data_IF_114096309074
#
_entry.id   IF_114096309074
#
_cell.length_a   1.000
_cell.length_b   1.000
_cell.length_c   1.000
_cell.angle_alpha   90.00
_cell.angle_beta   90.00
_cell.angle_gamma   90.00
#
_symmetry.space_group_name_H-M   'P 1'
#
loop_
_entity.id
_entity.type
_entity.pdbx_description
1 polymer ?
#
# COMPACT_ATOMS: atom_id res chain seq x y z
N UNK A 1 2.37 34.91 -18.12
CA UNK A 1 2.76 33.79 -18.55
C UNK A 1 2.48 32.45 -17.91
N UNK A 2 2.25 31.41 -19.00
CA UNK A 2 1.72 30.27 -18.66
C UNK A 2 2.92 29.25 -18.54
N UNK A 3 3.08 28.80 -16.87
CA UNK A 3 3.71 27.75 -16.66
C UNK A 3 3.63 25.89 -17.10
N UNK A 4 4.29 25.40 -17.55
CA UNK A 4 4.03 24.20 -17.88
C UNK A 4 4.37 23.37 -16.81
N UNK A 5 3.32 22.79 -16.29
CA UNK A 5 3.81 21.54 -15.41
C UNK A 5 4.15 20.30 -16.08
N UNK A 6 5.17 19.75 -16.38
CA UNK A 6 5.02 18.04 -16.53
C UNK A 6 5.37 17.09 -14.93
N UNK A 7 4.55 16.01 -15.10
CA UNK A 7 5.32 14.45 -14.22
C UNK A 7 5.65 13.20 -15.01
N UNK A 8 5.97 12.48 -14.85
CA UNK A 8 6.71 11.29 -15.37
C UNK A 8 5.82 10.44 -14.55
N UNK A 9 5.25 9.19 -14.88
CA UNK A 9 4.28 8.13 -14.04
C UNK A 9 5.61 7.23 -13.71
N UNK A 10 5.98 6.62 -12.61
CA UNK A 10 6.82 5.82 -12.04
C UNK A 10 6.95 4.46 -11.70
N UNK A 11 5.24 4.37 -11.32
CA UNK A 11 4.71 2.95 -11.08
C UNK A 11 3.04 2.69 -11.33
N UNK A 12 2.51 1.85 -11.65
CA UNK A 12 1.35 1.55 -11.36
C UNK A 12 0.79 0.27 -10.84
N UNK A 13 -0.91 0.99 -10.23
CA UNK A 13 -1.15 -0.07 -9.63
C UNK A 13 -2.54 -0.40 -9.74
N UNK A 14 -2.94 -1.51 -9.96
CA UNK A 14 -4.44 -1.90 -10.17
C UNK A 14 -5.21 -2.65 -8.88
N UNK A 15 -6.24 -2.82 -8.45
CA UNK A 15 -6.85 -3.03 -7.46
C UNK A 15 -8.29 -4.11 -7.37
N UNK A 16 -8.71 -5.51 -7.03
CA UNK A 16 -9.76 -6.11 -7.00
C UNK A 16 -10.96 -5.60 -6.96
N UNK A 17 -11.27 -3.98 -6.99
CA UNK A 17 -12.12 -3.27 -6.49
C UNK A 17 -12.43 -4.22 -4.87
N UNK A 18 -14.00 -4.12 -5.00
CA UNK A 18 -14.70 -4.82 -3.31
C UNK A 18 -14.32 -6.50 -3.16
N UNK A 19 -13.47 -6.94 -3.64
CA UNK A 19 -13.21 -8.62 -3.24
C UNK A 19 -11.66 -8.53 -2.31
N UNK A 20 -12.18 -8.64 -0.80
CA UNK A 20 -11.27 -9.01 -0.03
C UNK A 20 -11.04 -10.34 0.16
N UNK A 21 -9.77 -10.51 0.33
CA UNK A 21 -9.43 -12.01 0.06
C UNK A 21 -8.16 -12.55 1.25
N UNK A 22 -7.58 -13.70 2.03
CA UNK A 22 -6.38 -13.96 2.47
C UNK A 22 -4.98 -13.02 1.52
N UNK A 23 -3.69 -13.30 2.02
CA UNK A 23 -2.69 -12.72 1.02
C UNK A 23 -1.89 -13.56 0.58
N UNK A 24 -2.66 -14.60 0.51
CA UNK A 24 -2.23 -15.74 -0.32
C UNK A 24 -2.82 -15.90 -1.88
N UNK A 25 -4.19 -15.52 -1.53
CA UNK A 25 -5.18 -15.43 -2.68
C UNK A 25 -5.24 -14.45 -3.90
N UNK A 26 -4.98 -13.36 -2.69
CA UNK A 26 -4.64 -12.06 -3.49
C UNK A 26 -3.36 -11.66 -3.93
N UNK A 27 -2.39 -12.38 -3.53
CA UNK A 27 -0.98 -12.56 -4.23
C UNK A 27 -1.18 -13.74 -5.51
N UNK A 28 -2.06 -14.67 -5.25
CA UNK A 28 -2.48 -15.13 -6.86
C UNK A 28 -3.02 -14.67 -7.64
N UNK A 29 -3.96 -14.07 -7.22
CA UNK A 29 -4.57 -12.84 -8.32
C UNK A 29 -3.74 -11.72 -8.94
N UNK A 30 -2.49 -11.14 -8.02
CA UNK A 30 -2.07 -9.82 -8.66
C UNK A 30 -0.91 -10.82 -9.67
N UNK A 31 -0.36 -12.05 -9.36
CA UNK A 31 0.39 -12.76 -10.23
C UNK A 31 -0.39 -13.52 -11.82
N UNK A 32 -1.42 -13.75 -11.89
CA UNK A 32 -2.65 -13.70 -12.85
C UNK A 32 -2.50 -12.62 -13.69
N UNK A 33 -2.46 -11.50 -13.04
CA UNK A 33 -2.47 -10.50 -14.10
C UNK A 33 -1.42 -9.93 -14.75
N UNK A 34 -0.11 -10.80 -13.95
CA UNK A 34 1.45 -10.33 -14.63
C UNK A 34 1.93 -9.32 -13.70
N UNK A 35 1.29 -8.35 -11.94
CA UNK A 35 1.86 -7.98 -11.68
C UNK A 35 2.32 -8.90 -10.18
N UNK A 36 3.21 -7.73 -9.01
CA UNK A 36 3.27 -8.15 -8.04
C UNK A 36 2.46 -8.18 -6.81
N UNK A 37 2.24 -9.03 -5.63
CA UNK A 37 1.75 -7.98 -4.35
C UNK A 37 2.88 -7.25 -3.85
N UNK A 38 2.64 -5.61 -3.66
CA UNK A 38 3.33 -4.63 -3.23
C UNK A 38 4.27 -4.82 -1.82
N UNK A 39 5.12 -4.26 -1.64
CA UNK A 39 5.81 -4.63 -0.50
C UNK A 39 5.43 -3.20 0.14
N UNK A 40 5.36 -3.10 1.98
CA UNK A 40 5.33 -1.83 2.69
C UNK A 40 6.07 -0.81 2.00
N UNK A 41 7.24 -0.85 0.99
CA UNK A 41 7.59 0.24 0.34
C UNK A 41 6.62 0.65 -0.84
N UNK A 42 6.54 -0.18 -1.20
CA UNK A 42 5.83 0.70 -2.53
C UNK A 42 4.64 1.58 -2.42
N UNK A 43 3.67 1.34 -0.80
CA UNK A 43 2.27 1.92 -0.27
C UNK A 43 2.70 2.76 0.61
N UNK A 44 3.82 3.00 1.41
CA UNK A 44 4.03 3.99 2.25
C UNK A 44 4.76 4.53 2.46
N UNK A 45 5.27 5.65 3.41
CA UNK A 45 6.80 5.42 4.24
C UNK A 45 6.83 5.87 5.61
N UNK A 46 5.80 5.38 6.50
CA UNK A 46 5.41 4.96 7.64
C UNK A 46 6.82 4.01 8.33
N UNK A 47 7.22 4.31 9.67
CA UNK A 47 8.20 3.75 10.10
C UNK A 47 7.26 2.87 11.40
N UNK A 48 7.40 1.74 11.36
CA UNK A 48 6.82 1.01 12.50
C UNK A 48 7.56 0.69 13.47
N UNK A 49 7.50 1.29 14.64
CA UNK A 49 8.82 0.37 15.62
C UNK A 49 8.32 -0.77 16.49
N UNK A 50 6.72 -1.24 16.78
CA UNK A 50 6.66 -2.07 17.37
C UNK A 50 6.94 -3.84 16.99
N UNK A 51 7.01 -4.72 17.59
CA UNK A 51 7.77 -5.50 16.94
C UNK A 51 6.49 -6.74 15.89
N UNK A 52 6.62 -6.93 14.91
CA UNK A 52 7.88 -6.74 14.59
C UNK A 52 8.21 -5.91 13.81
N UNK A 53 9.15 -4.71 13.64
CA UNK A 53 9.54 -3.60 13.16
C UNK A 53 9.79 -3.55 11.70
N UNK A 54 9.44 -2.71 11.26
CA UNK A 54 9.24 -2.41 9.44
C UNK A 54 9.77 -0.40 9.27
N UNK A 55 9.64 -0.89 7.93
CA UNK A 55 9.95 0.72 7.75
C UNK A 55 9.26 0.55 6.20
N UNK A 56 8.67 1.60 5.59
CA UNK A 56 8.35 1.79 4.49
C UNK A 56 9.49 2.19 3.41
N UNK A 57 9.23 3.39 2.51
CA UNK A 57 10.04 4.23 1.12
C UNK A 57 10.64 5.24 2.02
N UNK A 58 11.48 5.59 1.55
CA UNK A 58 12.16 6.65 2.07
C UNK A 58 11.64 8.02 0.61
N UNK A 59 11.83 9.12 1.61
CA UNK A 59 12.31 9.61 2.91
C UNK A 59 11.27 9.58 3.95
N UNK A 60 11.45 8.54 5.24
CA UNK A 60 11.12 7.51 6.11
C UNK A 60 10.63 8.83 6.71
N UNK A 61 8.86 8.44 7.18
CA UNK A 61 8.41 9.13 8.48
C UNK A 61 8.94 9.50 9.69
N UNK A 62 8.64 10.00 10.62
CA UNK A 62 9.11 10.16 11.93
C UNK A 62 8.31 8.92 12.88
N UNK A 63 7.31 8.08 12.75
CA UNK A 63 6.46 7.55 12.97
C UNK A 63 5.60 6.80 12.03
N UNK A 64 4.51 5.75 12.81
CA UNK A 64 3.46 4.92 12.32
C UNK A 64 2.40 5.97 11.65
N UNK A 65 2.34 6.69 11.05
CA UNK A 65 1.26 7.66 10.74
C UNK A 65 1.45 8.69 9.30
N UNK A 66 0.80 9.25 9.25
CA UNK A 66 0.58 10.04 7.36
C UNK A 66 1.65 11.35 7.52
N UNK A 67 2.50 11.21 6.67
CA UNK A 67 3.50 11.99 6.48
C UNK A 67 3.84 12.38 4.66
N UNK A 68 3.24 13.13 4.01
CA UNK A 68 2.79 13.07 2.68
C UNK A 68 4.67 13.49 2.15
N UNK A 69 4.73 12.75 1.30
CA UNK A 69 6.02 13.05 0.22
C UNK A 69 6.04 12.42 -1.14
N UNK A 70 6.36 12.90 -1.94
CA UNK A 70 6.11 12.68 -3.30
C UNK A 70 7.67 11.14 -3.58
N UNK A 71 7.46 10.17 -4.22
CA UNK A 71 8.11 9.13 -4.13
C UNK A 71 8.45 8.53 -3.06
N UNK A 72 7.17 8.21 -2.01
CA UNK A 72 7.62 7.78 -0.65
C UNK A 72 6.53 6.67 -0.95
N UNK A 73 5.94 5.75 -1.43
CA UNK A 73 4.70 5.21 -1.38
C UNK A 73 3.85 5.40 -1.84
N UNK A 74 2.37 4.73 -2.06
CA UNK A 74 1.05 5.54 -3.20
C UNK A 74 0.01 5.61 -2.46
N UNK A 75 -0.12 5.46 -1.05
CA UNK A 75 -0.95 6.00 -0.05
C UNK A 75 -0.31 7.38 0.78
N UNK A 76 1.40 7.65 0.46
CA UNK A 76 1.76 8.27 0.73
C UNK A 76 1.92 9.62 -0.14
N UNK A 77 1.94 9.57 -1.42
CA UNK A 77 2.09 10.29 -2.01
C UNK A 77 0.59 11.16 -2.42
N UNK A 78 -0.39 9.96 -2.17
CA UNK A 78 -1.56 10.05 -2.67
C UNK A 78 -2.61 10.30 -2.02
N UNK A 79 -2.58 10.39 -0.67
CA UNK A 79 -3.22 10.37 0.78
C UNK A 79 -4.31 9.14 0.89
N UNK A 80 -5.36 9.76 1.65
CA UNK A 80 -6.66 8.71 1.84
C UNK A 80 -7.34 8.95 0.60
N UNK A 81 -7.17 7.19 0.34
CA UNK A 81 -8.41 6.99 -0.65
C UNK A 81 -9.65 6.83 -0.86
N UNK A 82 -10.12 7.17 -0.07
CA UNK A 82 -11.56 8.10 0.25
C UNK A 82 -11.94 9.22 -0.40
N UNK A 83 -10.77 10.05 -0.72
CA UNK A 83 -11.42 10.56 -1.05
C UNK A 83 -11.50 10.95 -2.99
N UNK A 84 -11.26 9.46 -3.62
CA UNK A 84 -10.80 9.62 -4.98
C UNK A 84 -12.02 8.37 -5.15
N UNK A 85 -13.36 9.60 -5.75
CA UNK A 85 -14.55 9.02 -6.74
C UNK A 85 -14.13 7.76 -7.47
N UNK A 86 -14.58 7.12 -7.50
CA UNK A 86 -14.43 5.93 -9.00
C UNK A 86 -12.99 5.55 -8.80
N UNK A 87 -12.18 5.39 -8.09
CA UNK A 87 -10.91 4.64 -7.99
C UNK A 87 -10.94 3.19 -8.06
N UNK A 88 -12.20 2.39 -7.26
CA UNK A 88 -12.56 1.36 -6.84
C UNK A 88 -11.36 0.77 -5.62
N UNK A 89 -11.47 1.83 -4.63
CA UNK A 89 -10.27 1.90 -3.46
C UNK A 89 -10.92 2.57 -1.66
N UNK A 90 -11.44 1.54 -1.13
CA UNK A 90 -12.20 2.04 -0.21
C UNK A 90 -11.34 2.06 1.31
N UNK A 91 -11.93 2.82 2.16
CA UNK A 91 -10.95 3.28 3.79
C UNK A 91 -11.22 1.79 4.30
N UNK A 92 -9.41 0.87 4.54
CA UNK A 92 -9.44 -0.27 5.01
C UNK A 92 -8.01 -0.18 4.88
N UNK A 93 -7.83 -2.35 4.92
CA UNK A 93 -6.68 -2.52 5.04
C UNK A 93 -6.52 -3.24 3.79
N UNK A 94 -4.87 -3.05 3.44
CA UNK A 94 -4.58 -3.35 2.00
C UNK A 94 -3.27 -4.42 2.40
N UNK A 95 -3.37 -5.74 1.83
CA UNK A 95 -2.09 -6.50 1.73
C UNK A 95 -0.80 -6.26 1.35
N UNK A 96 0.43 -6.23 2.31
CA UNK A 96 1.53 -6.10 1.58
C UNK A 96 2.32 -7.68 1.34
N UNK A 97 3.39 -7.63 0.88
CA UNK A 97 4.17 -9.39 0.57
C UNK A 97 5.08 -9.62 1.53
N UNK A 98 5.67 -8.17 2.72
CA UNK A 98 5.90 -8.22 3.74
C UNK A 98 5.52 -9.32 4.98
N UNK A 99 6.13 -10.39 5.29
CA UNK A 99 5.80 -11.07 6.85
C UNK A 99 6.13 -10.70 8.01
N UNK A 100 5.05 -10.90 8.79
CA UNK A 100 5.15 -10.29 10.52
C UNK A 100 5.53 -11.62 10.98
N UNK A 101 6.48 -12.52 10.93
CA UNK A 101 6.37 -13.70 11.34
C UNK A 101 5.34 -14.69 10.95
N UNK A 102 4.37 -15.25 11.67
CA UNK A 102 3.21 -15.90 11.22
C UNK A 102 1.89 -15.28 10.84
N UNK A 103 2.39 -13.43 10.85
CA UNK A 103 0.93 -12.72 10.37
C UNK A 103 1.72 -12.34 9.24
N UNK A 104 1.09 -11.27 8.63
CA UNK A 104 0.67 -10.53 7.47
C UNK A 104 0.92 -8.99 7.43
N UNK A 105 2.23 -8.21 7.00
CA UNK A 105 1.82 -6.50 7.20
C UNK A 105 0.80 -6.14 6.31
N UNK A 106 0.32 -5.09 6.82
CA UNK A 106 -1.31 -4.08 5.89
C UNK A 106 -0.82 -2.80 6.10
N UNK A 107 -1.43 -2.16 5.20
CA UNK A 107 -1.12 -0.61 5.21
C UNK A 107 -2.68 -0.79 5.23
N UNK A 108 -2.93 0.96 6.37
CA UNK A 108 -4.18 1.95 6.09
C UNK A 108 -4.53 2.87 4.93
N UNK A 109 -5.36 2.84 4.13
CA UNK A 109 -5.48 3.71 2.96
C UNK A 109 -5.63 4.74 2.79
N UNK A 110 -6.03 5.49 4.25
CA UNK A 110 -6.21 6.37 4.66
C UNK A 110 -4.84 7.45 5.20
N UNK A 111 -4.05 6.90 5.72
CA UNK A 111 -3.09 7.62 6.29
C UNK A 111 -1.79 6.88 5.90
N UNK A 112 -1.42 5.71 5.38
CA UNK A 112 -0.49 5.03 5.28
C UNK A 112 0.34 4.19 6.36
N UNK A 113 -0.62 4.37 7.73
CA UNK A 113 -0.45 3.44 8.65
C UNK A 113 0.40 2.03 8.18
N UNK A 114 1.45 1.09 8.85
CA UNK A 114 1.17 -0.09 9.07
C UNK A 114 0.96 -0.74 10.40
N UNK A 115 0.26 -1.80 9.52
CA UNK A 115 -0.39 -2.92 10.70
C UNK A 115 -0.07 -4.29 10.77
N UNK A 116 0.12 -5.21 11.44
CA UNK A 116 0.20 -6.80 10.71
C UNK A 116 -1.15 -7.68 11.65
N UNK A 117 -1.41 -8.86 10.80
CA UNK A 117 -2.20 -9.76 11.05
C UNK A 117 -2.19 -10.74 11.04
N UNK A 118 -3.17 -11.71 11.17
CA UNK A 118 -3.20 -13.55 10.65
C UNK A 118 -3.65 -13.22 8.97
N UNK A 119 -2.23 -14.34 8.25
CA UNK A 119 -2.03 -14.19 6.77
C UNK A 119 -3.79 -14.93 6.42
N UNK A 120 -4.51 -15.45 7.40
CA UNK A 120 -5.70 -15.77 6.69
C UNK A 120 -6.30 -14.89 6.86
N UNK A 121 -6.71 -13.75 7.85
CA UNK A 121 -7.73 -12.60 7.38
C UNK A 121 -7.99 -12.29 6.07
N UNK A 122 -9.30 -11.78 5.52
CA UNK A 122 -9.43 -11.13 4.57
C UNK A 122 -9.44 -9.61 4.44
N UNK A 123 -8.65 -8.92 3.65
CA UNK A 123 -8.22 -7.66 3.28
C UNK A 123 -8.14 -7.31 2.05
N UNK A 124 -8.21 -6.09 1.49
CA UNK A 124 -7.57 -5.78 0.41
C UNK A 124 -6.60 -6.53 -0.45
N UNK A 125 -6.28 -5.60 -1.38
CA UNK A 125 -5.16 -5.70 -2.41
C UNK A 125 -5.05 -4.94 -3.49
N UNK A 126 -4.20 -4.26 -3.47
CA UNK A 126 -3.50 -2.95 -4.78
C UNK A 126 -2.10 -4.25 -5.27
N UNK A 127 -2.24 -4.04 -6.47
CA UNK A 127 -1.05 -4.89 -6.95
C UNK A 127 0.08 -3.95 -8.04
N UNK A 128 1.19 -4.00 -7.56
CA UNK A 128 1.91 -3.02 -7.85
C UNK A 128 3.03 -3.85 -9.65
N UNK A 129 3.03 -3.19 -10.97
CA UNK A 129 3.73 -3.39 -11.84
C UNK A 129 5.20 -3.90 -11.38
N UNK A 130 5.76 -4.91 -12.02
CA UNK A 130 7.13 -5.16 -11.50
C UNK A 130 8.10 -4.42 -11.98
#
# INVERSE_FOLDING_TARGET
MGHLHGFVLKQWFVNRGAQKNNVSNQTAWCNSLGYRMPRVSDLTNAVRRASPPISGAAPSSSGNYYQCHIGAGFFTEWGSMYNYADAGLVDDLYWTSDAAGSNQFAITSGDGGVLDGSASYSNYAVCSAL
#
